data_IF_160619755324
#
_entry.id   IF_160619755324
#
_cell.length_a   1.000
_cell.length_b   1.000
_cell.length_c   1.000
_cell.angle_alpha   90.00
_cell.angle_beta   90.00
_cell.angle_gamma   90.00
#
_symmetry.space_group_name_H-M   'P 1'
#
loop_
_entity.id
_entity.type
_entity.pdbx_description
1 polymer ?
#
# COMPACT_ATOMS: atom_id res chain seq x y z
N UNK A 1 41.86 10.60 -48.15
CA UNK A 1 41.89 10.02 -49.02
C UNK A 1 40.94 11.21 -50.60
N UNK A 2 41.89 11.86 -51.07
CA UNK A 2 41.14 12.84 -52.16
C UNK A 2 39.69 12.14 -53.15
N UNK A 3 39.10 13.10 -53.06
CA UNK A 3 37.91 12.46 -53.92
C UNK A 3 37.87 12.50 -55.54
N UNK A 4 39.21 12.80 -55.86
CA UNK A 4 40.01 12.54 -57.39
C UNK A 4 40.16 11.23 -57.18
N UNK A 5 41.19 11.08 -56.38
CA UNK A 5 41.46 9.11 -55.98
C UNK A 5 40.99 8.20 -56.63
N UNK A 6 39.62 8.67 -55.89
CA UNK A 6 38.11 7.71 -55.83
C UNK A 6 37.30 7.37 -56.46
N UNK A 7 37.58 8.65 -57.75
CA UNK A 7 36.91 8.72 -59.00
C UNK A 7 37.82 8.37 -60.01
N UNK A 8 39.06 8.54 -60.26
CA UNK A 8 39.86 7.86 -61.02
C UNK A 8 39.92 5.93 -60.59
N UNK A 9 39.54 5.73 -59.23
CA UNK A 9 39.81 4.13 -59.29
C UNK A 9 38.59 3.89 -59.44
N UNK A 10 37.31 4.56 -59.26
CA UNK A 10 36.09 4.03 -59.89
C UNK A 10 35.90 3.96 -61.51
N UNK A 11 36.70 4.88 -62.06
CA UNK A 11 36.84 5.07 -63.55
C UNK A 11 37.14 3.75 -64.23
N UNK A 12 38.05 3.47 -63.80
CA UNK A 12 39.65 2.65 -64.23
C UNK A 12 39.29 0.79 -63.66
N UNK A 13 38.05 1.13 -62.34
CA UNK A 13 37.11 0.01 -62.22
C UNK A 13 36.03 -0.81 -62.82
N UNK A 14 34.75 0.32 -63.71
CA UNK A 14 34.36 0.68 -64.41
C UNK A 14 35.05 0.19 -65.92
N UNK A 15 35.90 0.85 -66.22
CA UNK A 15 36.29 0.13 -67.70
C UNK A 15 37.38 -0.65 -67.77
N UNK A 16 36.76 -2.00 -68.36
CA UNK A 16 37.65 -3.03 -68.32
C UNK A 16 38.63 -2.58 -69.99
N UNK A 17 39.48 -2.09 -70.17
CA UNK A 17 40.63 -1.51 -70.91
C UNK A 17 41.00 -2.77 -71.57
N UNK A 18 41.43 -4.25 -70.78
CA UNK A 18 41.73 -5.54 -71.59
C UNK A 18 40.75 -5.71 -72.63
N UNK A 19 39.92 -6.09 -72.78
CA UNK A 19 39.17 -6.43 -74.06
C UNK A 19 39.69 -5.48 -75.33
N UNK A 20 39.78 -3.77 -75.15
CA UNK A 20 39.87 -3.35 -76.34
C UNK A 20 41.28 -2.78 -76.65
N UNK A 21 42.17 -3.29 -75.35
CA UNK A 21 43.34 -3.51 -75.97
C UNK A 21 43.81 -5.09 -76.61
N UNK A 22 43.35 -5.80 -76.37
CA UNK A 22 43.87 -7.29 -76.85
C UNK A 22 43.08 -7.34 -78.62
N UNK A 23 41.90 -6.64 -78.81
CA UNK A 23 40.92 -5.99 -80.11
C UNK A 23 42.26 -5.12 -81.37
N UNK A 24 42.77 -4.17 -80.56
CA UNK A 24 43.91 -3.43 -80.69
C UNK A 24 44.95 -4.18 -81.43
N UNK A 25 45.32 -4.95 -80.39
CA UNK A 25 46.58 -5.84 -81.20
C UNK A 25 46.45 -7.15 -82.22
N UNK A 26 45.01 -7.58 -82.01
CA UNK A 26 44.55 -8.51 -82.89
C UNK A 26 44.49 -8.02 -84.34
N UNK A 27 43.77 -6.75 -84.37
CA UNK A 27 43.67 -5.86 -85.74
C UNK A 27 45.08 -5.48 -86.39
N UNK A 28 46.20 -4.78 -85.35
CA UNK A 28 47.40 -4.52 -85.71
C UNK A 28 48.17 -6.33 -85.86
N UNK A 29 47.95 -7.29 -85.30
CA UNK A 29 48.23 -8.74 -86.21
C UNK A 29 47.98 -9.19 -87.49
N UNK A 30 47.09 -8.88 -87.88
CA UNK A 30 45.80 -9.37 -89.03
C UNK A 30 46.60 -8.55 -89.90
N UNK A 31 46.65 -7.10 -90.21
CA UNK A 31 47.12 -6.13 -90.47
C UNK A 31 48.55 -6.54 -91.20
N UNK A 32 49.29 -7.17 -90.21
CA UNK A 32 50.44 -7.57 -90.44
C UNK A 32 50.53 -8.62 -91.48
N UNK A 33 49.82 -10.09 -90.98
CA UNK A 33 49.63 -10.95 -91.76
C UNK A 33 48.59 -11.00 -93.23
N UNK A 34 47.93 -9.86 -93.73
CA UNK A 34 47.97 -9.61 -94.78
C UNK A 34 48.48 -9.87 -96.06
N UNK A 35 50.18 -9.51 -95.86
CA UNK A 35 51.06 -9.41 -96.50
C UNK A 35 51.82 -10.60 -97.00
N UNK A 36 51.54 -11.87 -95.74
CA UNK A 36 52.46 -12.68 -95.81
C UNK A 36 51.52 -14.15 -95.71
N UNK A 37 50.24 -13.97 -94.96
CA UNK A 37 49.23 -15.49 -94.80
C UNK A 37 48.77 -15.87 -95.91
N UNK A 38 48.26 -17.19 -95.80
CA UNK A 38 47.38 -17.54 -96.98
C UNK A 38 46.05 -16.76 -96.64
N UNK A 39 45.26 -16.70 -97.42
CA UNK A 39 43.99 -15.56 -97.55
C UNK A 39 43.17 -16.58 -96.51
N UNK A 40 42.85 -17.98 -96.47
CA UNK A 40 42.06 -18.70 -95.77
C UNK A 40 41.87 -18.31 -93.90
N UNK A 41 43.53 -18.55 -93.70
CA UNK A 41 43.84 -17.66 -92.51
C UNK A 41 43.55 -16.40 -92.10
N UNK A 42 43.88 -15.62 -93.40
CA UNK A 42 43.78 -14.40 -93.32
C UNK A 42 41.97 -13.64 -93.15
N UNK A 43 41.09 -14.56 -93.63
CA UNK A 43 39.64 -14.95 -93.14
C UNK A 43 39.12 -15.33 -92.15
N UNK A 44 39.69 -16.66 -92.12
CA UNK A 44 39.42 -16.93 -90.28
C UNK A 44 39.93 -15.89 -89.19
N UNK A 45 40.96 -14.85 -88.64
CA UNK A 45 41.76 -13.86 -88.21
C UNK A 45 40.14 -12.91 -88.11
N UNK A 46 39.85 -12.44 -89.62
CA UNK A 46 38.95 -11.58 -89.70
C UNK A 46 37.66 -11.93 -88.90
N UNK A 47 36.90 -12.97 -89.03
CA UNK A 47 36.02 -13.67 -88.38
C UNK A 47 35.78 -13.48 -86.82
N UNK A 48 37.38 -13.88 -86.60
CA UNK A 48 37.36 -13.96 -85.11
C UNK A 48 37.88 -12.50 -84.71
N UNK A 49 38.44 -11.45 -85.17
CA UNK A 49 38.04 -9.89 -84.87
C UNK A 49 36.66 -9.79 -84.98
N UNK A 50 35.85 -9.99 -85.95
CA UNK A 50 33.89 -9.64 -86.42
C UNK A 50 33.28 -10.06 -84.67
N UNK A 51 33.28 -11.58 -84.43
CA UNK A 51 33.07 -11.49 -83.26
C UNK A 51 33.64 -11.15 -81.85
N UNK A 52 34.92 -10.75 -81.68
CA UNK A 52 35.47 -9.90 -80.87
C UNK A 52 34.52 -8.61 -80.53
N UNK A 53 34.71 -7.92 -81.92
CA UNK A 53 33.48 -6.72 -81.52
C UNK A 53 32.21 -6.96 -81.44
N UNK A 54 31.77 -8.12 -81.93
CA UNK A 54 29.85 -8.11 -81.15
C UNK A 54 30.03 -8.96 -79.70
N UNK A 55 31.20 -9.56 -79.22
CA UNK A 55 31.27 -9.48 -77.71
C UNK A 55 31.47 -8.14 -76.75
N UNK A 56 32.49 -7.79 -77.77
CA UNK A 56 32.47 -5.88 -76.58
C UNK A 56 31.55 -5.58 -76.84
N UNK A 57 30.49 -5.12 -78.09
CA UNK A 57 28.94 -4.37 -78.23
C UNK A 57 27.92 -5.27 -77.15
N UNK A 58 28.00 -6.28 -76.63
CA UNK A 58 26.98 -6.86 -75.71
C UNK A 58 27.38 -6.24 -74.16
N UNK A 59 28.77 -6.59 -73.88
CA UNK A 59 29.47 -6.16 -72.70
C UNK A 59 29.48 -4.90 -72.48
N UNK A 60 29.29 -4.12 -73.62
CA UNK A 60 28.92 -2.31 -73.14
C UNK A 60 27.34 -2.48 -72.77
N UNK A 61 26.14 -2.89 -73.60
CA UNK A 61 25.56 -2.95 -73.45
C UNK A 61 24.94 -4.13 -71.98
N UNK A 62 25.35 -4.60 -71.79
CA UNK A 62 25.63 -5.74 -70.25
C UNK A 62 26.01 -4.03 -69.27
N UNK A 63 26.71 -3.40 -69.34
CA UNK A 63 27.08 -2.63 -68.42
C UNK A 63 26.44 -1.51 -67.98
N UNK A 64 25.69 -0.51 -69.22
CA UNK A 64 24.75 -0.01 -69.23
C UNK A 64 23.28 -0.42 -68.08
N UNK A 65 23.01 -2.01 -68.13
CA UNK A 65 21.85 -2.52 -67.75
C UNK A 65 22.33 -2.75 -66.21
N UNK A 66 23.43 -2.84 -66.14
CA UNK A 66 24.07 -3.49 -65.13
C UNK A 66 24.15 -1.55 -64.14
N UNK A 67 24.03 -0.61 -64.57
CA UNK A 67 24.43 0.74 -64.27
C UNK A 67 22.95 1.39 -63.65
N UNK A 68 21.83 0.66 -64.65
CA UNK A 68 20.54 0.79 -64.35
C UNK A 68 19.60 0.30 -63.21
N UNK A 69 20.40 -1.06 -63.26
CA UNK A 69 20.21 -1.62 -62.12
C UNK A 69 20.70 -1.42 -60.81
N UNK A 70 21.47 -1.28 -60.56
CA UNK A 70 22.69 -0.73 -59.38
C UNK A 70 22.23 1.11 -59.09
N UNK A 71 21.48 1.81 -60.18
CA UNK A 71 20.82 3.24 -59.40
C UNK A 71 19.54 2.51 -58.82
N UNK A 72 18.62 2.14 -59.93
CA UNK A 72 17.18 1.92 -58.59
C UNK A 72 17.47 0.60 -57.67
N UNK A 73 18.68 -0.16 -57.33
CA UNK A 73 18.75 -0.75 -55.99
C UNK A 73 19.32 0.04 -55.20
N UNK A 74 20.22 1.13 -55.52
CA UNK A 74 20.39 2.16 -54.28
C UNK A 74 19.24 2.80 -54.30
N UNK A 75 18.35 3.43 -54.77
CA UNK A 75 16.83 4.34 -54.52
C UNK A 75 16.05 3.33 -53.62
N UNK A 76 16.12 2.12 -53.95
CA UNK A 76 15.60 1.22 -52.96
C UNK A 76 15.87 0.92 -51.93
N UNK A 77 17.21 0.94 -51.63
CA UNK A 77 18.14 1.06 -50.35
C UNK A 77 17.81 1.89 -49.96
N UNK A 78 17.89 3.35 -50.13
CA UNK A 78 17.59 5.13 -49.26
C UNK A 78 15.74 4.54 -49.20
N UNK A 79 14.82 4.37 -49.77
CA UNK A 79 13.73 4.35 -49.18
C UNK A 79 13.81 2.98 -48.12
N UNK A 80 14.37 2.28 -48.32
CA UNK A 80 13.88 1.60 -46.87
C UNK A 80 15.18 1.45 -45.59
N UNK A 81 16.29 2.40 -45.65
CA UNK A 81 16.51 3.44 -44.69
C UNK A 81 15.91 4.17 -44.34
N UNK A 82 14.87 4.73 -45.09
CA UNK A 82 14.03 5.98 -44.37
C UNK A 82 12.97 5.62 -43.79
N UNK A 83 12.47 4.11 -44.05
CA UNK A 83 11.41 3.53 -43.33
C UNK A 83 11.98 3.31 -42.36
N UNK A 84 12.85 1.90 -41.96
CA UNK A 84 13.55 1.77 -41.02
C UNK A 84 14.00 2.72 -39.91
N UNK A 85 14.01 4.29 -40.18
CA UNK A 85 14.48 5.16 -39.55
C UNK A 85 12.81 5.46 -38.80
N UNK A 86 12.02 6.27 -39.82
CA UNK A 86 10.68 6.37 -39.41
C UNK A 86 10.29 5.12 -38.03
N UNK A 87 10.10 4.05 -38.55
CA UNK A 87 9.95 2.67 -37.72
C UNK A 87 10.26 2.75 -36.22
N UNK A 88 11.51 2.85 -36.13
CA UNK A 88 12.78 3.33 -35.08
C UNK A 88 12.28 3.98 -34.14
N UNK A 89 11.89 5.65 -35.31
CA UNK A 89 10.88 6.63 -34.13
C UNK A 89 9.65 6.41 -33.68
N UNK A 90 8.87 5.43 -34.47
CA UNK A 90 7.59 5.34 -34.09
C UNK A 90 7.55 4.46 -32.83
N UNK A 91 8.72 3.45 -32.97
CA UNK A 91 8.80 2.62 -31.43
C UNK A 91 9.61 2.71 -30.37
N UNK A 92 10.12 3.97 -30.48
CA UNK A 92 11.03 4.68 -29.60
C UNK A 92 9.67 5.44 -28.75
N UNK A 93 8.89 6.34 -29.55
CA UNK A 93 7.51 6.81 -29.12
C UNK A 93 6.63 5.82 -28.02
N UNK A 94 6.41 4.62 -28.75
CA UNK A 94 5.91 3.51 -28.67
C UNK A 94 6.20 3.09 -26.90
N UNK A 95 7.84 2.69 -27.02
CA UNK A 95 7.99 2.50 -25.56
C UNK A 95 8.16 3.61 -24.39
N UNK A 96 8.46 4.95 -24.83
CA UNK A 96 7.80 6.21 -24.03
C UNK A 96 6.66 6.10 -23.40
N UNK A 97 5.69 5.98 -24.22
CA UNK A 97 4.36 6.06 -23.88
C UNK A 97 3.93 4.63 -23.19
N UNK A 98 4.26 3.29 -23.44
CA UNK A 98 4.60 2.00 -22.13
C UNK A 98 5.26 2.51 -20.99
N UNK A 99 6.08 3.03 -20.82
CA UNK A 99 6.83 3.58 -19.39
C UNK A 99 6.05 4.37 -18.91
N UNK A 100 5.49 5.32 -19.81
CA UNK A 100 4.39 6.11 -18.60
C UNK A 100 3.41 5.59 -18.45
N UNK A 101 2.89 5.25 -18.96
CA UNK A 101 1.35 3.83 -19.12
C UNK A 101 1.62 3.15 -17.35
N UNK A 102 3.35 2.13 -17.44
CA UNK A 102 3.29 1.26 -16.44
C UNK A 102 3.56 2.48 -15.31
N UNK A 103 4.13 3.31 -14.99
CA UNK A 103 4.31 4.12 -13.93
C UNK A 103 2.68 4.61 -13.27
N UNK A 104 2.12 4.81 -14.42
CA UNK A 104 0.17 5.07 -13.99
C UNK A 104 0.21 3.92 -13.01
N UNK A 105 0.32 2.93 -13.66
CA UNK A 105 -0.31 1.32 -13.85
C UNK A 105 0.47 1.15 -11.84
N UNK A 106 1.71 1.39 -11.66
CA UNK A 106 2.84 1.20 -11.02
C UNK A 106 1.78 2.07 -9.73
N UNK A 107 1.58 3.56 -10.05
CA UNK A 107 1.42 4.39 -8.79
C UNK A 107 -0.58 4.18 -8.51
N UNK A 108 -1.31 3.19 -9.22
CA UNK A 108 -2.40 3.10 -9.33
C UNK A 108 -3.05 1.53 -8.12
N UNK A 109 -1.59 0.60 -8.43
CA UNK A 109 -1.17 -0.76 -7.46
C UNK A 109 -0.92 -0.23 -5.98
N UNK A 110 -0.06 1.44 -5.89
CA UNK A 110 0.46 1.74 -4.18
C UNK A 110 -0.49 1.97 -3.83
N UNK A 111 -1.72 2.97 -4.53
CA UNK A 111 -2.75 3.50 -3.72
C UNK A 111 -3.37 2.60 -3.14
N UNK A 112 -3.66 1.26 -4.34
CA UNK A 112 -5.05 0.26 -3.59
C UNK A 112 -3.93 -0.54 -2.52
N UNK A 113 -3.05 -0.54 -2.40
CA UNK A 113 -2.33 -1.11 -1.32
C UNK A 113 -1.92 -0.17 -0.02
N UNK A 114 -2.06 1.25 -0.08
CA UNK A 114 -2.35 2.05 0.93
C UNK A 114 -3.60 2.21 1.53
N UNK A 115 -4.66 1.96 0.62
CA UNK A 115 -6.07 1.63 0.98
C UNK A 115 -6.87 0.71 1.59
N UNK A 116 -6.44 -0.53 0.86
CA UNK A 116 -6.30 -2.46 0.87
C UNK A 116 -5.74 -2.00 2.92
N UNK A 117 -4.35 -1.26 3.30
CA UNK A 117 -4.06 -1.17 4.59
C UNK A 117 -4.83 -0.96 5.28
N UNK A 118 -5.31 0.52 5.07
CA UNK A 118 -6.33 1.25 5.85
C UNK A 118 -7.54 0.74 5.81
N UNK A 119 -8.25 -0.01 4.71
CA UNK A 119 -9.07 -0.55 5.28
C UNK A 119 -9.46 -2.21 6.09
N UNK A 120 -7.98 -2.65 6.31
CA UNK A 120 -7.77 -3.46 7.08
C UNK A 120 -7.36 -3.19 8.19
N UNK A 121 -7.10 -1.82 8.90
CA UNK A 121 -7.06 -1.64 9.99
C UNK A 121 -8.48 -1.11 10.71
N UNK A 122 -9.26 -0.40 9.46
CA UNK A 122 -10.75 -0.13 9.65
C UNK A 122 -11.59 -1.22 10.04
N UNK A 123 -11.48 -2.70 9.45
CA UNK A 123 -12.18 -3.54 9.75
C UNK A 123 -11.94 -4.43 10.81
N UNK A 124 -10.84 -3.84 12.05
CA UNK A 124 -10.30 -4.44 13.42
C UNK A 124 -11.22 -3.49 14.01
N UNK A 125 -12.00 -2.68 14.09
CA UNK A 125 -12.97 -1.48 14.91
C UNK A 125 -13.63 -2.71 14.50
N UNK A 126 -14.65 -1.86 15.89
CA UNK A 126 -16.43 -2.78 15.72
C UNK A 126 -16.81 -1.51 14.53
N UNK A 127 -17.98 -1.91 14.08
CA UNK A 127 -19.11 -1.59 13.25
C UNK A 127 -19.54 0.11 14.19
N UNK A 128 -19.23 0.99 13.31
CA UNK A 128 -20.10 2.28 13.52
C UNK A 128 -21.63 2.60 14.08
N UNK A 129 -22.54 1.18 13.77
CA UNK A 129 -23.74 0.60 14.62
C UNK A 129 -23.13 0.18 15.82
N UNK A 130 -22.34 -0.81 16.11
CA UNK A 130 -22.38 -1.06 17.72
C UNK A 130 -21.67 -0.23 17.94
N UNK A 131 -20.63 0.54 18.16
CA UNK A 131 -20.30 1.91 18.84
C UNK A 131 -21.93 2.80 19.22
N UNK A 132 -22.94 2.92 18.17
CA UNK A 132 -24.35 3.75 18.26
C UNK A 132 -24.94 3.07 19.05
N UNK A 133 -25.42 1.74 19.33
CA UNK A 133 -26.00 1.02 20.08
C UNK A 133 -25.30 0.89 21.41
N UNK A 134 -24.05 0.75 22.08
CA UNK A 134 -23.16 1.03 22.90
C UNK A 134 -23.79 2.30 23.07
N UNK A 135 -23.57 3.09 22.44
CA UNK A 135 -23.67 4.66 23.21
C UNK A 135 -25.13 4.88 23.21
N UNK A 136 -26.14 4.41 22.77
CA UNK A 136 -27.64 4.16 23.45
C UNK A 136 -27.72 3.77 24.29
N UNK A 137 -27.42 2.20 24.84
CA UNK A 137 -27.25 1.60 25.79
C UNK A 137 -26.31 2.56 27.32
N UNK A 138 -25.45 2.67 26.89
CA UNK A 138 -25.01 4.04 28.19
C UNK A 138 -25.84 5.15 28.35
N UNK A 139 -26.51 5.51 27.68
CA UNK A 139 -27.31 6.85 27.71
C UNK A 139 -28.36 6.33 28.56
N UNK A 140 -28.93 5.15 28.18
CA UNK A 140 -30.24 4.45 28.84
C UNK A 140 -29.82 4.51 30.17
N UNK A 141 -28.88 3.94 30.42
CA UNK A 141 -28.05 2.92 31.87
C UNK A 141 -27.80 4.39 32.75
N UNK A 142 -27.65 5.78 32.02
CA UNK A 142 -27.07 6.75 32.62
C UNK A 142 -28.81 7.76 33.28
N UNK A 143 -29.97 7.51 32.04
CA UNK A 143 -31.34 7.96 32.61
C UNK A 143 -31.46 6.77 33.51
N UNK A 144 -31.41 5.59 33.58
CA UNK A 144 -31.85 4.96 34.39
C UNK A 144 -31.37 5.13 35.82
N UNK A 145 -30.01 4.98 36.21
CA UNK A 145 -28.66 5.87 37.27
C UNK A 145 -29.85 7.06 38.04
N UNK A 146 -29.52 8.10 36.77
CA UNK A 146 -30.31 9.89 37.07
C UNK A 146 -31.89 9.24 37.95
N UNK A 147 -32.80 8.40 37.53
CA UNK A 147 -34.11 8.14 38.06
C UNK A 147 -33.70 7.45 39.15
N UNK A 148 -32.85 6.13 39.67
CA UNK A 148 -32.78 5.87 40.72
C UNK A 148 -32.06 6.28 41.83
N UNK A 149 -31.40 7.48 41.28
CA UNK A 149 -30.49 8.11 42.57
C UNK A 149 -31.64 9.04 43.02
N UNK A 150 -32.74 9.90 41.92
CA UNK A 150 -33.64 10.54 42.44
C UNK A 150 -35.13 9.83 43.48
N UNK A 151 -35.44 8.47 42.57
CA UNK A 151 -36.11 7.86 44.00
C UNK A 151 -35.04 7.81 45.12
N UNK A 152 -33.73 7.29 45.60
CA UNK A 152 -33.35 7.40 46.77
C UNK A 152 -32.98 8.32 47.26
N UNK A 153 -33.14 9.93 46.83
CA UNK A 153 -33.00 11.08 47.70
C UNK A 153 -34.08 11.24 48.05
N UNK A 154 -35.35 10.95 47.58
CA UNK A 154 -37.22 11.70 47.92
C UNK A 154 -37.12 10.46 49.17
N UNK A 155 -36.94 9.04 48.81
CA UNK A 155 -36.86 8.07 49.92
C UNK A 155 -35.81 9.05 51.18
N UNK A 156 -34.30 8.86 51.04
CA UNK A 156 -33.79 9.69 52.45
C UNK A 156 -34.67 11.25 52.67
N UNK A 157 -35.10 12.17 51.76
CA UNK A 157 -36.04 13.11 52.19
C UNK A 157 -36.92 12.89 53.12
N UNK A 158 -37.72 11.94 52.21
CA UNK A 158 -39.31 11.66 53.01
C UNK A 158 -38.67 9.99 54.48
N UNK A 159 -37.56 10.13 54.64
CA UNK A 159 -36.91 9.37 55.73
C UNK A 159 -36.59 10.14 57.20
N UNK A 160 -36.17 10.89 56.81
CA UNK A 160 -35.71 12.31 56.98
C UNK A 160 -36.90 13.16 57.94
N UNK A 161 -37.76 13.52 57.31
CA UNK A 161 -39.00 14.04 57.44
C UNK A 161 -39.79 13.21 58.68
N UNK A 162 -40.16 11.75 58.31
CA UNK A 162 -40.30 10.79 59.42
C UNK A 162 -39.66 10.99 61.12
N UNK A 163 -38.73 11.07 60.88
CA UNK A 163 -37.41 10.86 61.75
C UNK A 163 -37.64 11.89 62.22
N UNK A 164 -37.85 13.31 61.81
CA UNK A 164 -38.31 14.62 62.73
C UNK A 164 -39.74 14.85 63.29
N UNK A 165 -40.48 14.31 62.61
CA UNK A 165 -41.60 14.18 63.27
C UNK A 165 -42.02 13.28 64.40
N UNK A 166 -40.97 11.82 63.94
CA UNK A 166 -40.96 11.39 65.36
C UNK A 166 -39.79 11.66 66.24
N UNK A 167 -38.79 12.30 66.59
CA UNK A 167 -38.30 13.43 67.13
C UNK A 167 -39.46 14.70 67.81
N UNK A 168 -39.93 15.07 66.84
CA UNK A 168 -41.01 15.83 67.40
C UNK A 168 -42.39 14.96 68.28
N UNK A 169 -42.49 14.00 68.17
CA UNK A 169 -43.25 13.22 69.08
C UNK A 169 -42.86 12.77 70.20
N UNK A 170 -41.36 12.46 70.22
CA UNK A 170 -40.50 12.24 71.24
C UNK A 170 -40.13 12.88 72.11
N UNK A 171 -40.39 14.26 72.06
CA UNK A 171 -40.21 15.62 72.39
C UNK A 171 -41.46 15.97 73.31
N UNK A 172 -42.47 15.50 72.37
CA UNK A 172 -44.05 16.22 73.20
C UNK A 172 -43.85 14.91 74.01
N UNK A 173 -44.21 13.57 74.54
CA UNK A 173 -44.08 12.82 75.07
C UNK A 173 -43.19 12.89 76.31
N UNK A 174 -41.33 13.49 76.06
CA UNK A 174 -40.81 14.15 76.99
C UNK A 174 -41.28 15.32 77.64
N UNK A 175 -42.37 16.28 77.04
CA UNK A 175 -42.14 17.20 77.67
C UNK A 175 -43.91 16.73 78.32
N UNK A 176 -44.65 15.78 77.97
CA UNK A 176 -46.09 15.22 78.77
C UNK A 176 -45.32 14.77 80.00
N UNK A 177 -44.58 14.03 79.44
CA UNK A 177 -43.80 13.19 80.93
C UNK A 177 -43.19 14.20 81.77
N UNK A 178 -42.42 15.29 81.26
CA UNK A 178 -42.08 16.53 82.43
C UNK A 178 -43.43 17.74 82.98
N UNK A 179 -44.04 17.42 82.55
CA UNK A 179 -45.58 18.00 83.05
C UNK A 179 -46.82 16.95 83.30
N UNK A 180 -46.33 15.77 83.18
CA UNK A 180 -46.97 14.72 84.16
C UNK A 180 -46.28 14.87 85.60
N UNK A 181 -44.67 14.63 85.20
CA UNK A 181 -44.04 15.17 86.44
C UNK A 181 -44.01 15.97 87.70
N UNK A 182 -44.08 17.00 87.01
CA UNK A 182 -44.58 18.43 87.40
C UNK A 182 -45.97 18.26 88.20
N UNK A 183 -47.04 17.60 87.69
CA UNK A 183 -48.17 17.45 87.84
C UNK A 183 -48.40 16.43 89.12
N UNK A 184 -47.46 15.21 89.30
CA UNK A 184 -47.57 14.24 90.11
C UNK A 184 -46.27 14.69 91.17
N UNK A 185 -45.19 15.69 90.67
CA UNK A 185 -45.12 16.28 92.21
C UNK A 185 -45.47 17.22 93.05
N UNK A 186 -46.37 18.35 91.79
CA UNK A 186 -47.59 19.00 92.59
C UNK A 186 -48.89 18.18 93.38
N UNK A 187 -49.32 17.08 93.00
CA UNK A 187 -50.57 16.17 93.56
C UNK A 187 -49.30 15.66 94.55
N UNK A 188 -48.44 14.90 94.49
CA UNK A 188 -47.81 14.01 95.82
C UNK A 188 -47.59 15.44 96.72
N UNK A 189 -47.22 17.09 96.15
CA UNK A 189 -46.63 18.40 97.43
C UNK A 189 -48.25 18.35 97.88
N UNK A 190 -48.89 18.21 97.34
CA UNK A 190 -50.48 18.19 97.83
C UNK A 190 -50.92 17.06 98.77
N UNK A 191 -49.94 15.95 98.46
CA UNK A 191 -50.20 14.54 99.56
C UNK A 191 -49.58 14.66 100.61
N UNK A 192 -48.16 15.35 100.50
CA UNK A 192 -47.54 14.96 101.37
C UNK A 192 -47.77 16.40 102.76
N UNK A 193 -48.55 17.45 102.18
CA UNK A 193 -49.10 18.26 102.72
C UNK A 193 -50.44 17.84 103.94
N UNK A 194 -50.14 16.59 103.56
CA UNK A 194 -51.33 16.22 104.58
C UNK A 194 -50.83 14.56 104.84
N UNK A 195 -48.58 14.35 105.23
CA UNK A 195 -48.94 13.55 106.03
C UNK A 195 -46.91 13.82 105.91
N UNK A 196 -46.18 14.80 107.12
CA UNK A 196 -45.25 14.31 107.45
C UNK A 196 -45.53 13.19 108.67
N UNK A 197 -44.85 12.66 109.38
CA UNK A 197 -43.18 12.01 109.30
C UNK A 197 -43.04 10.64 109.38
N UNK A 198 -42.06 9.99 108.31
CA UNK A 198 -40.76 9.71 109.25
C UNK A 198 -39.34 9.75 108.19
N UNK A 199 -37.94 10.13 108.67
CA UNK A 199 -36.84 10.22 108.39
C UNK A 199 -36.46 8.64 108.81
N UNK A 200 -35.38 7.94 107.40
CA UNK A 200 -34.57 6.95 107.49
C UNK A 200 -32.96 7.00 106.48
N UNK A 201 -32.30 6.74 107.49
CA UNK A 201 -30.63 7.33 106.64
C UNK A 201 -30.56 6.03 105.95
N UNK A 202 -28.98 5.99 105.57
CA UNK A 202 -28.15 5.28 105.15
C UNK A 202 -27.91 4.38 104.35
N UNK A 203 -27.55 4.40 103.25
CA UNK A 203 -26.15 4.08 102.83
C UNK A 203 -25.77 2.07 102.40
N UNK A 204 -24.76 2.12 101.32
CA UNK A 204 -24.04 2.35 100.50
C UNK A 204 -23.82 2.49 99.39
N UNK A 205 -22.75 2.89 98.91
CA UNK A 205 -21.91 2.71 97.67
C UNK A 205 -21.67 1.12 97.38
N UNK A 206 -21.11 0.62 96.04
CA UNK A 206 -20.94 1.21 94.99
C UNK A 206 -20.57 -0.11 94.00
N UNK A 207 -20.49 0.42 92.38
CA UNK A 207 -19.46 -0.33 91.26
C UNK A 207 -19.71 -1.82 91.27
N UNK A 208 -19.64 -2.26 89.82
CA UNK A 208 -18.82 -1.91 88.91
C UNK A 208 -19.42 -2.87 87.19
N UNK A 209 -19.56 -2.81 86.08
CA UNK A 209 -19.23 -3.69 84.80
C UNK A 209 -20.44 -4.54 84.34
N UNK A 210 -20.95 -4.72 84.12
CA UNK A 210 -20.89 -5.19 82.12
C UNK A 210 -21.18 -6.68 81.56
N UNK A 211 -21.59 -6.62 80.75
CA UNK A 211 -21.64 -8.16 80.11
C UNK A 211 -22.37 -9.13 79.73
N UNK A 212 -23.39 -9.54 78.63
CA UNK A 212 -24.06 -10.68 78.89
C UNK A 212 -25.30 -10.69 77.65
N UNK A 213 -24.76 -10.33 76.35
CA UNK A 213 -25.89 -10.56 75.70
C UNK A 213 -25.91 -12.14 75.33
N UNK A 214 -27.12 -12.69 74.43
CA UNK A 214 -27.47 -14.04 74.20
C UNK A 214 -27.93 -13.89 73.17
N UNK A 215 -28.34 -15.28 72.63
CA UNK A 215 -27.63 -16.03 71.85
C UNK A 215 -28.05 -16.10 70.15
N UNK A 216 -26.83 -16.53 69.44
CA UNK A 216 -27.24 -16.93 68.13
C UNK A 216 -26.95 -18.08 67.66
N UNK A 217 -28.04 -19.19 66.84
CA UNK A 217 -27.38 -20.41 66.43
C UNK A 217 -28.27 -20.60 65.35
N UNK A 218 -27.41 -21.44 64.36
CA UNK A 218 -28.09 -21.94 63.42
C UNK A 218 -28.92 -21.56 62.52
N UNK A 219 -27.78 -21.77 60.99
CA UNK A 219 -28.81 -22.78 59.94
C UNK A 219 -27.93 -22.35 58.53
N UNK A 220 -27.95 -23.84 57.78
CA UNK A 220 -26.69 -24.10 57.21
C UNK A 220 -27.14 -24.19 55.66
N UNK A 221 -26.41 -24.11 54.43
CA UNK A 221 -26.02 -24.99 53.46
C UNK A 221 -27.04 -24.28 52.20
N UNK A 222 -26.73 -24.30 50.79
CA UNK A 222 -25.81 -24.66 49.88
C UNK A 222 -25.61 -23.86 49.31
N UNK A 223 -24.14 -24.37 48.25
CA UNK A 223 -23.38 -25.07 47.04
C UNK A 223 -24.04 -24.22 45.49
N UNK A 224 -23.52 -24.12 44.79
CA UNK A 224 -23.02 -23.98 43.70
C UNK A 224 -24.38 -22.91 42.44
N UNK A 225 -23.81 -22.44 41.11
CA UNK A 225 -23.03 -22.71 39.96
C UNK A 225 -22.82 -21.47 39.11
N UNK A 226 -21.60 -21.38 38.04
CA UNK A 226 -20.50 -21.27 38.29
C UNK A 226 -19.57 -21.23 36.88
N UNK A 227 -18.52 -20.71 36.51
CA UNK A 227 -17.83 -20.30 35.58
C UNK A 227 -17.47 -19.01 35.83
N UNK A 228 -16.35 -18.29 35.17
CA UNK A 228 -15.16 -18.42 34.32
C UNK A 228 -14.07 -17.39 34.37
N UNK A 229 -12.82 -17.84 34.19
CA UNK A 229 -11.65 -17.36 33.54
C UNK A 229 -11.65 -15.88 33.90
N UNK A 230 -10.30 -14.93 34.51
CA UNK A 230 -9.12 -15.59 34.15
C UNK A 230 -8.53 -14.79 33.06
N UNK A 231 -8.10 -13.53 32.88
CA UNK A 231 -6.90 -12.90 32.66
C UNK A 231 -5.66 -13.15 33.40
N UNK A 232 -4.82 -13.94 32.26
CA UNK A 232 -2.90 -14.23 33.06
C UNK A 232 -2.26 -13.82 31.62
N UNK A 233 -1.49 -13.77 31.49
CA UNK A 233 -0.33 -13.74 30.50
C UNK A 233 -0.01 -15.33 29.11
N UNK A 234 0.28 -14.67 28.43
CA UNK A 234 1.23 -14.38 27.38
C UNK A 234 2.22 -15.37 27.56
N UNK A 235 2.54 -15.69 26.41
CA UNK A 235 3.70 -16.42 25.92
C UNK A 235 3.68 -16.64 24.34
N UNK A 236 4.83 -16.59 24.09
CA UNK A 236 5.72 -15.85 22.53
C UNK A 236 6.07 -17.21 22.09
N UNK A 237 5.54 -17.43 20.38
CA UNK A 237 6.09 -18.21 19.60
C UNK A 237 6.12 -17.44 18.52
N UNK A 238 7.70 -17.32 18.38
CA UNK A 238 8.28 -16.81 17.14
C UNK A 238 8.52 -18.10 15.58
N UNK A 239 9.00 -17.43 14.82
CA UNK A 239 9.42 -18.48 13.40
C UNK A 239 8.31 -18.84 12.33
N UNK A 240 8.77 -18.54 11.06
CA UNK A 240 8.27 -18.97 9.94
C UNK A 240 7.14 -18.61 9.21
N UNK A 241 6.82 -17.93 7.88
CA UNK A 241 7.91 -18.06 6.70
C UNK A 241 7.79 -16.21 6.19
N UNK A 242 9.23 -15.52 5.96
CA UNK A 242 9.44 -14.46 4.95
C UNK A 242 9.93 -15.13 4.32
N UNK A 243 9.23 -15.96 2.97
CA UNK A 243 9.83 -15.75 1.77
C UNK A 243 9.80 -14.36 0.51
N UNK A 244 10.71 -14.29 0.60
CA UNK A 244 11.70 -13.27 -0.59
C UNK A 244 11.53 -12.34 -1.34
N UNK A 245 11.56 -10.93 -0.51
CA UNK A 245 11.50 -9.71 -1.60
C UNK A 245 13.11 -9.62 -1.95
N UNK A 246 13.30 -9.56 -2.98
CA UNK A 246 14.73 -8.68 -4.06
C UNK A 246 14.56 -8.10 -4.11
N UNK A 247 15.88 -7.45 -3.48
CA UNK A 247 16.36 -6.19 -3.69
C UNK A 247 16.41 -5.92 -5.18
N UNK A 248 16.08 -4.67 -5.77
CA UNK A 248 16.57 -4.30 -6.65
C UNK A 248 18.05 -4.35 -7.13
N UNK A 249 18.86 -4.69 -7.81
CA UNK A 249 20.13 -4.04 -8.23
C UNK A 249 20.68 -2.85 -9.20
N UNK A 250 20.40 -1.93 -8.82
CA UNK A 250 20.90 -0.76 -9.16
C UNK A 250 22.63 -0.85 -9.39
N UNK A 251 23.30 -1.45 -10.23
CA UNK A 251 24.35 -1.58 -10.70
C UNK A 251 24.80 -1.11 -12.27
N UNK A 252 25.21 0.11 -12.11
CA UNK A 252 26.50 0.15 -13.22
C UNK A 252 26.78 -0.53 -14.49
N UNK A 253 25.30 -0.71 -16.18
CA UNK A 253 26.40 -0.81 -17.33
C UNK A 253 27.31 1.05 -17.64
N UNK A 254 28.08 0.93 -17.17
CA UNK A 254 29.29 1.61 -17.95
C UNK A 254 28.72 1.88 -19.53
N UNK A 255 28.29 2.43 -20.13
CA UNK A 255 28.58 2.88 -21.98
C UNK A 255 29.91 3.42 -21.94
N UNK A 256 30.98 2.30 -22.56
CA UNK A 256 32.26 2.75 -23.45
C UNK A 256 31.97 3.48 -24.48
N UNK A 257 31.64 4.32 -24.85
CA UNK A 257 31.84 5.42 -25.75
C UNK A 257 33.07 5.51 -26.35
N UNK A 258 33.65 4.57 -26.92
CA UNK A 258 34.49 5.15 -27.84
C UNK A 258 34.20 5.98 -28.92
N UNK A 259 34.42 7.00 -29.00
CA UNK A 259 34.57 7.87 -30.25
C UNK A 259 36.21 8.13 -31.28
N UNK A 260 36.33 7.21 -31.65
CA UNK A 260 36.77 7.56 -33.12
C UNK A 260 37.10 8.16 -33.75
N UNK A 261 37.63 9.37 -33.62
CA UNK A 261 37.01 10.42 -35.03
C UNK A 261 38.70 11.05 -35.09
N UNK A 262 39.29 10.71 -35.84
CA UNK A 262 40.51 11.04 -36.77
C UNK A 262 40.97 9.77 -38.13
#
# INVERSE_FOLDING_TARGET
>A
MNADDDWVLKARLAMDERPIRNLEKRINQWMRSLSTDSLETTQNNYESILTQIANYQTNIERHNLIQRANKKDVERYSERVDKTSTMVVETREAITSLKDDLVKAQKIRDNKLEYDKVALEIMKLQTRDAYQESIQQLKSDIEFLKNEKAKKETTVMSRKRQLGDLIDSAKKIQKGMEEQRAQTRETQKRVMDMGQEYDSSDDENDEDMSHGASPDETSTLPNGTAAATSHRFQERNEDEDEEGMVPNGDDEEKTNIVTNSS
#
